data_IF_378404542068
#
_entry.id   IF_378404542068
#
_cell.length_a   1.000
_cell.length_b   1.000
_cell.length_c   1.000
_cell.angle_alpha   90.00
_cell.angle_beta   90.00
_cell.angle_gamma   90.00
#
_symmetry.space_group_name_H-M   'P 1'
#
loop_
_entity.id
_entity.type
_entity.pdbx_description
1 polymer ?
#
# COMPACT_ATOMS: atom_id res chain seq x y z
N UNK A 1 9.36 22.29 -16.64
CA UNK A 1 8.53 23.19 -16.06
C UNK A 1 7.29 22.58 -15.76
N UNK A 2 6.71 22.27 -14.61
CA UNK A 2 5.20 21.60 -14.72
C UNK A 2 3.80 22.16 -15.46
N UNK A 3 4.17 23.22 -16.40
CA UNK A 3 3.02 24.13 -16.92
C UNK A 3 3.28 23.27 -18.76
N UNK A 4 3.82 22.80 -18.88
CA UNK A 4 3.99 22.37 -19.85
C UNK A 4 3.13 20.89 -20.05
N UNK A 5 2.41 20.32 -19.27
CA UNK A 5 1.57 19.14 -19.24
C UNK A 5 0.45 19.26 -18.62
N UNK A 6 0.00 20.82 -18.71
CA UNK A 6 -1.18 21.18 -18.57
C UNK A 6 -2.02 20.71 -20.13
N UNK A 7 -1.59 19.32 -21.06
CA UNK A 7 -2.21 19.00 -21.90
C UNK A 7 -4.20 19.52 -21.68
N UNK A 8 -5.19 20.10 -22.13
CA UNK A 8 -6.21 20.42 -22.01
C UNK A 8 -6.68 19.11 -21.87
N UNK A 9 -7.10 18.87 -20.20
CA UNK A 9 -7.69 17.15 -20.41
C UNK A 9 -8.99 17.10 -21.06
N UNK A 10 -10.01 18.51 -21.07
CA UNK A 10 -10.94 17.90 -22.06
C UNK A 10 -11.03 17.87 -23.24
N UNK A 11 -10.05 18.24 -23.92
CA UNK A 11 -9.40 17.88 -25.27
C UNK A 11 -8.88 16.55 -25.32
N UNK A 12 -7.91 16.17 -25.03
CA UNK A 12 -7.66 14.64 -24.28
C UNK A 12 -8.78 13.98 -23.91
N UNK A 13 -9.31 13.87 -23.55
CA UNK A 13 -10.82 13.28 -22.77
C UNK A 13 -11.44 13.06 -24.74
N UNK A 14 -11.64 14.19 -24.89
CA UNK A 14 -12.34 14.42 -26.27
C UNK A 14 -12.23 13.52 -27.14
N UNK A 15 -10.49 13.55 -27.66
CA UNK A 15 -10.25 12.89 -28.49
C UNK A 15 -10.24 11.27 -27.99
N UNK A 16 -9.60 11.06 -27.13
CA UNK A 16 -10.45 9.86 -26.45
C UNK A 16 -11.88 9.30 -26.55
N UNK A 17 -12.89 9.70 -26.52
CA UNK A 17 -14.07 9.59 -27.07
C UNK A 17 -13.92 9.51 -28.74
N UNK A 18 -13.50 10.01 -29.08
CA UNK A 18 -13.48 9.69 -30.23
C UNK A 18 -12.95 8.49 -31.38
N UNK A 19 -11.52 8.78 -30.94
CA UNK A 19 -10.94 7.19 -31.43
C UNK A 19 -11.79 5.94 -30.66
N UNK A 20 -12.34 5.81 -30.33
CA UNK A 20 -13.12 4.17 -29.63
C UNK A 20 -12.11 3.52 -29.45
N UNK A 21 -10.70 4.11 -29.07
CA UNK A 21 -9.72 3.10 -28.66
C UNK A 21 -10.11 2.78 -27.26
N UNK A 22 -9.77 1.13 -26.26
CA UNK A 22 -9.64 0.96 -25.25
C UNK A 22 -8.61 1.66 -24.47
N UNK A 23 -9.04 2.81 -24.08
CA UNK A 23 -7.84 3.87 -23.29
C UNK A 23 -6.96 3.27 -22.00
N UNK A 24 -6.15 3.36 -22.17
CA UNK A 24 -5.30 3.17 -20.77
C UNK A 24 -5.79 3.92 -19.29
N UNK A 25 -6.08 3.28 -18.74
CA UNK A 25 -6.68 4.34 -17.37
C UNK A 25 -6.34 4.09 -16.30
N UNK A 26 -5.77 5.06 -15.84
CA UNK A 26 -5.09 5.72 -14.58
C UNK A 26 -5.42 5.38 -13.49
N UNK A 27 -4.71 4.68 -12.61
CA UNK A 27 -5.67 4.38 -11.40
C UNK A 27 -4.84 4.89 -10.19
N UNK A 28 -5.15 6.16 -9.66
CA UNK A 28 -4.78 6.87 -8.69
C UNK A 28 -4.66 6.56 -7.02
N UNK A 29 -3.53 6.34 -6.34
CA UNK A 29 -3.66 5.87 -5.48
C UNK A 29 -2.16 5.97 -4.49
N UNK A 30 -2.18 5.42 -3.50
CA UNK A 30 -1.25 6.12 -2.44
C UNK A 30 -0.87 4.62 -1.31
N UNK A 31 0.33 4.17 -1.34
CA UNK A 31 1.18 3.45 -0.29
C UNK A 31 1.05 4.71 1.05
N UNK A 32 0.34 4.10 2.09
CA UNK A 32 -0.07 5.16 3.19
C UNK A 32 1.18 4.31 4.37
N UNK A 33 1.56 5.49 4.97
CA UNK A 33 1.80 4.55 6.83
C UNK A 33 1.17 4.80 7.84
N UNK A 34 0.30 3.86 8.49
CA UNK A 34 -0.85 3.55 9.23
C UNK A 34 -0.23 3.16 10.55
N UNK A 35 -0.23 4.98 11.46
CA UNK A 35 0.56 5.06 12.50
C UNK A 35 0.04 3.91 14.01
N UNK A 36 0.47 3.41 14.72
CA UNK A 36 0.51 2.30 15.46
C UNK A 36 -0.56 2.97 16.86
N UNK A 37 -0.39 4.27 17.23
CA UNK A 37 -0.76 4.92 18.43
C UNK A 37 -1.15 6.22 18.03
N UNK A 38 -1.67 6.32 16.73
CA UNK A 38 -2.37 7.58 16.11
C UNK A 38 -1.53 8.26 15.43
N UNK A 39 -1.83 9.18 14.58
CA UNK A 39 -0.79 10.14 13.67
C UNK A 39 -0.02 11.12 14.51
N UNK A 40 -0.71 11.25 15.55
CA UNK A 40 -0.36 12.53 16.37
C UNK A 40 1.05 12.28 17.35
N UNK A 41 1.03 11.05 17.82
CA UNK A 41 1.95 10.43 18.45
C UNK A 41 3.21 10.83 17.75
N UNK A 42 4.52 11.16 18.51
CA UNK A 42 5.72 11.78 17.90
C UNK A 42 6.77 11.31 18.80
N UNK A 43 6.79 10.20 19.68
CA UNK A 43 7.66 9.63 20.65
C UNK A 43 7.77 8.37 20.03
N UNK A 44 9.24 8.50 20.31
CA UNK A 44 10.07 6.89 20.51
C UNK A 44 10.64 6.63 18.96
N UNK A 45 10.64 5.25 18.80
CA UNK A 45 10.87 4.48 17.41
C UNK A 45 9.91 4.18 17.00
N UNK A 46 8.75 3.58 17.87
CA UNK A 46 7.48 3.15 17.31
C UNK A 46 6.25 3.76 16.58
N UNK A 47 6.65 5.07 16.81
CA UNK A 47 6.15 6.55 15.82
C UNK A 47 6.87 6.63 14.94
N UNK A 48 8.33 6.03 14.25
CA UNK A 48 8.65 6.54 13.13
C UNK A 48 8.15 6.43 12.33
N UNK A 49 7.60 5.46 12.21
CA UNK A 49 6.81 4.61 10.78
C UNK A 49 5.60 4.11 11.29
N UNK A 50 5.12 3.56 10.00
CA UNK A 50 3.59 3.07 10.46
C UNK A 50 3.57 1.63 9.81
N UNK A 51 2.38 1.03 9.62
CA UNK A 51 1.82 -0.18 8.96
C UNK A 51 1.62 0.02 7.31
N UNK A 52 2.59 -0.51 6.71
CA UNK A 52 1.64 -0.26 4.68
C UNK A 52 0.49 -0.31 5.02
N UNK A 53 -0.30 0.55 4.02
CA UNK A 53 -1.83 -0.09 3.47
C UNK A 53 -1.74 1.06 2.38
N UNK A 54 -2.37 -0.19 1.17
CA UNK A 54 -2.23 0.84 -0.32
C UNK A 54 -3.80 1.17 -0.61
N UNK A 55 -3.60 2.47 -0.76
CA UNK A 55 -5.33 3.07 -1.09
C UNK A 55 -5.53 3.69 -2.67
N UNK A 56 -6.53 2.90 -2.99
CA UNK A 56 -6.92 3.37 -4.05
C UNK A 56 -8.17 4.39 -4.39
N UNK A 57 -8.01 5.16 -5.35
CA UNK A 57 -9.48 6.32 -5.26
C UNK A 57 -10.63 5.52 -6.15
N UNK A 58 -11.39 5.47 -6.28
CA UNK A 58 -12.41 4.38 -6.99
C UNK A 58 -13.29 5.93 -7.79
N UNK A 59 -13.73 6.59 -7.35
CA UNK A 59 -14.28 7.52 -8.04
C UNK A 59 -13.33 9.28 -7.23
N UNK A 60 -14.13 10.12 -7.75
CA UNK A 60 -13.78 11.44 -7.64
C UNK A 60 -13.69 11.65 -6.04
N UNK A 61 -14.78 11.48 -5.39
CA UNK A 61 -15.15 11.28 -4.00
C UNK A 61 -13.85 10.61 -3.12
N UNK A 62 -13.41 9.47 -3.44
CA UNK A 62 -12.41 8.88 -3.26
C UNK A 62 -10.82 9.35 -3.39
N UNK A 63 -10.62 10.43 -4.47
CA UNK A 63 -9.46 10.68 -4.89
C UNK A 63 -9.25 12.55 -3.92
N UNK A 64 -10.53 12.87 -3.83
CA UNK A 64 -10.45 14.33 -2.52
C UNK A 64 -10.35 13.57 -1.59
N UNK A 65 -10.95 12.30 -0.83
CA UNK A 65 -10.52 11.80 0.53
C UNK A 65 -9.52 11.73 0.81
N UNK A 66 -8.97 10.68 -0.35
CA UNK A 66 -7.01 10.48 -0.47
C UNK A 66 -6.10 11.85 -0.47
N UNK A 67 -6.52 12.79 -1.21
CA UNK A 67 -5.56 14.14 -0.92
C UNK A 67 -5.74 14.76 0.28
N UNK A 68 -6.88 14.52 1.24
CA UNK A 68 -6.87 14.88 2.52
C UNK A 68 -6.19 14.10 3.79
N UNK A 69 -6.14 12.44 3.35
CA UNK A 69 -5.22 11.40 4.03
C UNK A 69 -4.05 11.93 4.05
N UNK A 70 -3.26 12.35 2.57
CA UNK A 70 -2.27 12.55 2.37
C UNK A 70 -1.40 13.96 2.96
N UNK A 71 -2.30 14.50 3.12
CA UNK A 71 -2.13 16.74 3.32
C UNK A 71 -2.28 16.37 5.09
N UNK A 72 -3.28 15.60 5.61
CA UNK A 72 -3.05 15.55 6.98
C UNK A 72 -1.75 14.69 7.40
N UNK A 73 -1.18 13.32 6.42
CA UNK A 73 -0.27 12.66 7.13
C UNK A 73 0.87 13.66 6.93
N UNK A 74 1.24 14.69 5.90
CA UNK A 74 2.34 15.91 6.07
C UNK A 74 2.38 16.40 7.07
N UNK A 75 1.13 17.36 7.03
CA UNK A 75 0.77 18.30 7.95
C UNK A 75 0.95 18.15 9.15
N UNK A 76 0.15 17.20 9.89
CA UNK A 76 0.02 16.62 11.46
C UNK A 76 0.38 15.38 11.87
N UNK A 77 0.68 14.45 10.53
CA UNK A 77 1.20 12.85 11.38
C UNK A 77 2.67 12.98 10.69
N UNK A 78 3.36 13.62 10.29
CA UNK A 78 5.06 13.57 9.77
C UNK A 78 5.58 13.58 11.39
N UNK A 79 6.40 12.18 10.98
CA UNK A 79 7.02 12.23 11.99
C UNK A 79 8.08 11.06 11.65
N UNK A 80 9.54 11.45 11.46
CA UNK A 80 10.12 10.67 9.84
C UNK A 80 9.33 10.15 9.06
N UNK A 81 7.79 9.99 9.10
CA UNK A 81 7.35 9.41 7.89
C UNK A 81 5.94 10.12 7.92
N UNK A 82 5.26 10.50 6.96
CA UNK A 82 4.50 11.06 7.00
C UNK A 82 3.19 9.89 7.54
N UNK A 83 2.06 10.12 7.98
CA UNK A 83 1.48 8.86 8.89
C UNK A 83 0.29 9.30 8.97
N UNK A 84 -0.85 8.50 8.74
CA UNK A 84 -2.09 8.17 9.38
C UNK A 84 -2.61 7.10 9.99
N UNK A 85 -4.18 7.35 10.52
CA UNK A 85 -4.27 6.70 11.46
C UNK A 85 -5.80 5.71 11.07
N UNK A 86 -6.35 5.35 12.25
CA UNK A 86 -7.67 4.54 12.03
C UNK A 86 -8.62 5.34 12.23
N UNK A 87 -8.08 6.55 13.11
CA UNK A 87 -9.69 7.75 12.74
C UNK A 87 -9.50 8.47 11.75
N UNK A 88 -8.61 8.87 10.79
CA UNK A 88 -8.65 9.21 9.90
C UNK A 88 -9.18 8.75 8.77
N UNK A 89 -8.49 7.30 8.76
CA UNK A 89 -9.27 6.41 7.80
C UNK A 89 -10.62 6.32 8.16
N UNK A 90 -11.61 5.83 9.30
CA UNK A 90 -12.55 5.85 8.99
C UNK A 90 -13.76 7.32 8.53
N UNK A 91 -12.66 8.26 8.79
CA UNK A 91 -13.43 9.77 8.48
C UNK A 91 -13.57 9.52 7.06
N UNK A 92 -12.39 9.25 6.18
CA UNK A 92 -12.10 9.72 5.09
C UNK A 92 -11.73 8.69 3.74
N UNK A 93 -12.78 7.55 4.64
CA UNK A 93 -12.97 6.25 3.60
C UNK A 93 -13.58 5.78 2.51
N UNK A 94 -14.35 6.83 2.39
CA UNK A 94 -15.83 7.02 1.16
C UNK A 94 -15.07 7.27 -0.05
N UNK A 95 -15.85 5.76 -1.05
CA UNK A 95 -14.89 6.11 -2.36
C UNK A 95 -13.13 5.78 -2.39
N UNK A 96 -13.15 4.95 -1.46
CA UNK A 96 -11.78 4.34 -1.28
C UNK A 96 -11.70 2.70 -1.59
N UNK A 97 -11.12 2.14 -2.19
CA UNK A 97 -10.30 1.03 -1.81
C UNK A 97 -9.21 0.76 -1.08
N UNK A 98 -9.05 -0.46 -0.18
CA UNK A 98 -8.03 -0.10 0.12
C UNK A 98 -7.88 -2.11 0.36
N UNK A 99 -6.38 -1.66 0.48
CA UNK A 99 -5.90 -3.71 0.54
C UNK A 99 -4.26 -3.60 1.71
N UNK A 100 -4.55 -4.69 2.31
CA UNK A 100 -3.64 -4.97 3.27
C UNK A 100 -2.11 -4.39 2.75
N UNK A 101 -1.65 -4.59 2.21
CA UNK A 101 -0.15 -4.05 1.34
C UNK A 101 0.55 -5.19 1.40
N UNK A 102 2.09 -5.05 1.82
CA UNK A 102 2.93 -6.15 1.76
C UNK A 102 3.74 -6.34 2.87
N UNK A 103 4.63 -7.30 3.39
CA UNK A 103 5.26 -8.01 4.51
C UNK A 103 5.24 -6.41 5.62
N UNK A 104 5.37 -5.42 5.27
CA UNK A 104 5.00 -4.18 6.24
C UNK A 104 4.01 -3.52 6.69
N UNK A 105 2.81 -4.40 5.96
CA UNK A 105 0.86 -4.28 6.24
C UNK A 105 0.56 -4.67 7.54
N UNK A 106 0.19 -4.27 8.60
CA UNK A 106 -0.76 -4.42 9.41
C UNK A 106 -1.15 -5.90 9.90
N UNK A 107 -1.93 -6.57 8.94
CA UNK A 107 -2.10 -7.85 9.15
C UNK A 107 -1.08 -8.77 8.41
N UNK A 108 -0.03 -8.41 8.17
CA UNK A 108 1.21 -9.12 7.75
C UNK A 108 2.06 -9.35 8.66
N UNK A 109 2.01 -8.00 9.77
CA UNK A 109 2.85 -8.02 10.78
C UNK A 109 2.13 -8.93 12.34
N UNK A 110 1.10 -8.76 12.31
CA UNK A 110 0.30 -9.47 12.94
C UNK A 110 0.51 -11.17 12.91
N UNK A 111 0.21 -11.47 12.01
CA UNK A 111 0.35 -12.82 10.92
C UNK A 111 2.14 -13.58 11.35
N UNK A 112 2.90 -12.42 10.83
CA UNK A 112 3.78 -13.16 11.21
C UNK A 112 4.94 -12.81 12.92
N UNK A 113 4.07 -12.53 13.77
CA UNK A 113 4.23 -12.80 15.44
C UNK A 113 3.55 -13.62 15.81
N UNK A 114 2.52 -14.12 15.27
CA UNK A 114 1.62 -15.34 15.60
C UNK A 114 0.60 -14.86 15.79
N UNK A 115 0.26 -13.75 16.05
CA UNK A 115 -0.86 -13.06 16.72
C UNK A 115 -2.27 -13.18 15.69
N UNK A 116 -2.80 -14.38 15.44
CA UNK A 116 -3.94 -14.05 14.78
C UNK A 116 -5.28 -14.04 14.88
N UNK A 117 -5.06 -13.58 15.95
CA UNK A 117 -6.69 -13.10 16.64
C UNK A 117 -6.62 -11.59 16.63
N UNK A 118 -5.28 -10.57 16.92
CA UNK A 118 -5.68 -9.51 16.62
C UNK A 118 -5.16 -9.12 14.90
N UNK A 119 -4.77 -9.94 13.88
CA UNK A 119 -4.89 -10.25 13.11
C UNK A 119 -6.05 -10.24 12.18
N UNK A 120 -7.22 -11.25 12.56
CA UNK A 120 -8.65 -11.11 12.29
C UNK A 120 -9.53 -9.85 12.61
N UNK A 121 -9.07 -9.81 14.19
CA UNK A 121 -9.76 -8.69 14.68
C UNK A 121 -9.18 -6.59 13.35
N UNK A 122 -8.47 -6.76 12.88
CA UNK A 122 -7.26 -5.51 12.15
C UNK A 122 -8.29 -5.95 10.93
N UNK A 123 -8.38 -7.31 10.33
CA UNK A 123 -9.07 -7.77 8.93
C UNK A 123 -10.37 -7.12 9.14
N UNK A 124 -11.33 -7.74 10.54
CA UNK A 124 -12.88 -7.23 10.66
C UNK A 124 -12.92 -5.29 10.60
N UNK A 125 -12.13 -4.96 11.07
CA UNK A 125 -11.89 -3.51 11.39
C UNK A 125 -12.22 -3.03 9.86
N UNK A 126 -11.08 -3.36 9.23
CA UNK A 126 -11.02 -2.46 7.80
C UNK A 126 -12.18 -3.12 6.95
N UNK A 127 -12.73 -4.44 7.03
CA UNK A 127 -13.39 -4.63 6.58
C UNK A 127 -14.65 -4.15 6.92
N UNK A 128 -15.10 -3.70 8.35
CA UNK A 128 -16.50 -2.35 8.33
C UNK A 128 -15.78 -1.35 7.59
N UNK A 129 -14.99 -0.58 7.64
CA UNK A 129 -14.62 0.79 7.19
C UNK A 129 -14.53 0.64 5.83
N UNK A 130 -13.81 -0.19 5.10
CA UNK A 130 -14.05 -0.07 3.89
C UNK A 130 -14.89 -1.29 3.11
N UNK A 131 -16.03 -1.96 3.61
CA UNK A 131 -16.80 -2.84 3.01
C UNK A 131 -16.25 -3.96 1.80
N UNK A 132 -16.86 -3.99 1.26
CA UNK A 132 -16.30 -4.76 -0.20
C UNK A 132 -15.33 -4.25 -0.61
N UNK A 133 -15.17 -3.12 -0.74
CA UNK A 133 -13.66 -3.04 -0.87
C UNK A 133 -12.37 -2.88 -0.46
N UNK A 134 -12.30 -3.59 0.50
CA UNK A 134 -11.08 -3.99 1.38
C UNK A 134 -10.76 -5.74 1.08
N UNK A 135 -9.75 -5.73 0.53
CA UNK A 135 -8.58 -6.84 -0.29
C UNK A 135 -7.45 -7.31 0.82
N UNK A 136 -7.22 -8.61 0.98
CA UNK A 136 -6.07 -9.00 1.69
C UNK A 136 -5.37 -9.35 0.67
N UNK A 137 -3.79 -8.92 0.53
CA UNK A 137 -2.92 -8.93 -0.90
C UNK A 137 -2.32 -10.09 -0.64
N UNK A 138 -2.05 -10.96 -1.33
CA UNK A 138 -1.00 -11.69 -1.40
C UNK A 138 0.73 -11.61 -2.40
N UNK A 139 1.32 -11.59 -2.14
CA UNK A 139 2.46 -11.69 -3.32
C UNK A 139 3.63 -12.89 -2.97
N UNK A 140 4.33 -12.95 -4.05
CA UNK A 140 5.48 -14.03 -4.56
C UNK A 140 6.22 -13.50 -5.21
N UNK A 141 7.47 -12.98 -4.42
CA UNK A 141 9.12 -12.20 -5.34
C UNK A 141 9.64 -13.75 -5.24
N UNK A 142 9.55 -14.93 -6.05
CA UNK A 142 10.52 -16.15 -6.39
C UNK A 142 10.92 -15.54 -7.40
N UNK A 143 12.71 -15.89 -7.25
CA UNK A 143 14.12 -15.66 -8.38
C UNK A 143 14.61 -16.69 -8.29
N UNK A 144 14.83 -17.01 -9.21
CA UNK A 144 16.04 -18.40 -10.18
C UNK A 144 17.29 -17.58 -10.04
N UNK A 145 17.50 -16.34 -9.46
CA UNK A 145 18.73 -15.91 -9.65
C UNK A 145 19.62 -16.72 -8.48
N UNK A 146 20.89 -16.99 -9.13
CA UNK A 146 21.82 -17.50 -8.12
C UNK A 146 22.28 -16.45 -7.19
N UNK A 147 22.59 -17.00 -5.87
CA UNK A 147 22.52 -16.06 -4.83
C UNK A 147 21.61 -15.18 -4.53
N UNK A 148 20.31 -15.15 -5.04
CA UNK A 148 19.40 -14.24 -4.64
C UNK A 148 19.00 -14.78 -3.26
N UNK A 149 19.06 -13.60 -2.10
CA UNK A 149 17.80 -13.57 -1.14
C UNK A 149 16.47 -14.06 -1.00
N UNK A 150 16.41 -15.88 -0.84
CA UNK A 150 14.74 -16.06 -0.78
C UNK A 150 13.99 -15.75 0.72
N UNK A 151 14.64 -14.94 1.64
CA UNK A 151 13.89 -14.94 3.10
C UNK A 151 12.40 -14.00 2.85
N UNK A 152 12.56 -13.15 1.92
CA UNK A 152 11.24 -12.48 1.58
C UNK A 152 10.14 -13.30 0.69
N UNK A 153 10.55 -13.92 0.03
CA UNK A 153 10.14 -15.11 -0.54
C UNK A 153 8.93 -16.68 -0.09
N UNK A 154 10.19 -17.02 1.06
CA UNK A 154 9.97 -18.33 2.63
C UNK A 154 8.91 -17.29 2.90
N UNK A 155 9.01 -16.09 3.76
CA UNK A 155 8.27 -15.07 4.73
C UNK A 155 7.09 -15.02 3.97
N UNK A 156 6.98 -14.60 2.79
CA UNK A 156 5.71 -14.77 1.74
C UNK A 156 4.52 -15.88 1.92
N UNK A 157 5.51 -17.09 1.24
CA UNK A 157 5.00 -18.13 1.31
C UNK A 157 4.43 -18.62 2.75
N UNK A 158 5.06 -18.25 3.56
CA UNK A 158 4.43 -19.14 5.28
C UNK A 158 3.16 -17.62 5.63
N UNK A 159 3.16 -16.66 5.42
CA UNK A 159 2.12 -15.84 5.19
C UNK A 159 0.87 -16.42 4.44
N UNK A 160 1.24 -16.17 3.40
CA UNK A 160 0.18 -16.48 2.50
C UNK A 160 -0.99 -17.33 2.66
N UNK A 161 -0.48 -18.85 3.17
CA UNK A 161 -1.27 -19.51 3.99
C UNK A 161 -1.94 -19.45 4.94
N UNK A 162 -1.61 -18.51 6.11
CA UNK A 162 -2.94 -17.81 7.24
C UNK A 162 -3.78 -16.84 6.30
N UNK A 163 -2.88 -15.85 5.34
CA UNK A 163 -3.76 -15.10 4.79
C UNK A 163 -5.04 -15.62 4.19
N UNK A 164 -5.12 -16.86 3.43
CA UNK A 164 -6.01 -17.32 2.89
C UNK A 164 -7.09 -17.30 3.96
N UNK A 165 -6.47 -18.15 4.98
CA UNK A 165 -7.18 -19.01 6.03
C UNK A 165 -8.50 -18.04 6.66
N UNK A 166 -7.35 -16.97 6.75
CA UNK A 166 -8.42 -14.97 7.37
C UNK A 166 -9.36 -14.59 6.46
N UNK A 167 -8.93 -14.66 5.28
CA UNK A 167 -9.56 -13.98 3.99
C UNK A 167 -11.03 -15.04 4.30
N UNK A 168 -11.18 -16.52 4.19
CA UNK A 168 -12.12 -16.99 3.64
C UNK A 168 -12.86 -17.37 5.48
N UNK A 169 -12.81 -16.81 6.50
CA UNK A 169 -12.74 -17.02 7.83
C UNK A 169 -13.72 -15.51 8.04
N UNK A 170 -12.74 -14.45 7.31
CA UNK A 170 -13.57 -13.23 7.80
C UNK A 170 -14.70 -12.92 6.10
N UNK A 171 -14.47 -13.68 5.29
CA UNK A 171 -15.03 -13.93 3.79
C UNK A 171 -14.56 -12.48 3.29
N UNK A 172 -13.60 -11.88 3.55
CA UNK A 172 -12.66 -10.96 2.77
C UNK A 172 -12.15 -11.73 1.21
N UNK A 173 -11.89 -10.64 0.62
CA UNK A 173 -11.48 -10.85 -1.17
C UNK A 173 -9.80 -10.89 -0.48
N UNK A 174 -9.57 -11.56 -1.72
CA UNK A 174 -7.98 -12.09 -1.97
C UNK A 174 -7.75 -11.28 -3.40
N UNK A 175 -6.64 -10.29 -2.72
CA UNK A 175 -5.52 -10.06 -4.11
C UNK A 175 -4.70 -10.25 -4.68
N UNK A 176 -3.84 -10.45 -5.98
CA UNK A 176 -2.73 -10.81 -6.06
C UNK A 176 -1.93 -9.56 -6.64
N UNK A 177 -0.93 -9.33 -6.38
CA UNK A 177 -0.36 -8.59 -6.46
C UNK A 177 1.28 -8.50 -6.38
N UNK A 178 2.13 -7.71 -7.12
CA UNK A 178 3.94 -7.84 -7.05
C UNK A 178 4.78 -6.90 -6.18
N UNK A 179 4.37 -5.56 -5.60
CA UNK A 179 4.60 -4.90 -5.02
C UNK A 179 5.77 -4.15 -6.00
N UNK A 180 5.15 -3.76 -6.56
CA UNK A 180 6.71 -3.23 -8.31
C UNK A 180 7.31 -2.04 -7.46
N UNK A 181 8.58 -2.42 -7.40
CA UNK A 181 9.74 -0.90 -6.85
C UNK A 181 10.60 -0.71 -8.05
N UNK A 182 10.32 -1.46 -9.31
CA UNK A 182 11.37 -0.92 -10.76
C UNK A 182 10.45 -1.56 -11.88
N UNK A 183 11.01 -1.22 -13.25
CA UNK A 183 10.41 -1.25 -14.16
C UNK A 183 10.95 -2.72 -14.81
N UNK A 184 12.42 -2.44 -15.49
CA UNK A 184 13.47 -3.83 -16.27
C UNK A 184 14.00 -4.13 -14.95
N UNK A 185 14.40 -5.48 -15.63
CA UNK A 185 14.89 -6.61 -14.67
C UNK A 185 16.12 -5.97 -13.87
N UNK A 186 17.30 -4.99 -15.23
CA UNK A 186 18.50 -4.34 -14.80
C UNK A 186 18.22 -2.92 -13.69
N UNK A 187 17.05 -2.85 -13.96
CA UNK A 187 16.95 -1.67 -12.85
C UNK A 187 17.06 -2.35 -11.08
N UNK A 188 16.75 -3.92 -11.04
CA UNK A 188 17.07 -4.35 -10.08
C UNK A 188 18.49 -4.34 -9.10
N UNK A 189 19.78 -4.09 -9.84
CA UNK A 189 21.16 -3.58 -9.15
C UNK A 189 20.95 -1.80 -8.86
N UNK A 190 20.36 -0.98 -9.72
CA UNK A 190 20.06 0.02 -9.42
C UNK A 190 19.71 0.69 -7.91
N UNK A 191 18.24 -0.17 -8.01
CA UNK A 191 17.40 0.00 -6.80
C UNK A 191 18.28 -0.96 -5.72
N UNK A 192 18.82 -2.00 -5.52
CA UNK A 192 19.44 -2.18 -4.52
C UNK A 192 20.70 -1.45 -4.03
N UNK A 193 21.35 0.00 -4.78
CA UNK A 193 22.37 0.74 -4.40
C UNK A 193 21.19 2.20 -3.76
N UNK A 194 20.46 1.85 -4.37
CA UNK A 194 19.14 3.41 -4.03
C UNK A 194 18.96 2.85 -2.31
N UNK A 195 18.71 1.73 -1.98
CA UNK A 195 18.41 0.67 -0.50
C UNK A 195 19.62 1.06 0.42
N UNK A 196 20.79 0.71 -0.24
CA UNK A 196 22.18 0.60 0.46
C UNK A 196 22.15 2.59 0.64
N UNK A 197 22.29 3.31 -0.14
CA UNK A 197 22.31 4.55 0.00
C UNK A 197 21.45 5.41 1.50
N UNK A 198 19.93 4.74 1.43
CA UNK A 198 19.05 4.93 2.42
C UNK A 198 19.29 4.94 3.47
N UNK A 199 19.80 3.37 3.54
CA UNK A 199 19.95 2.45 4.89
C UNK A 199 20.95 2.52 5.34
N UNK A 200 22.40 3.23 4.71
CA UNK A 200 23.38 3.06 5.31
C UNK A 200 24.52 2.06 5.36
N UNK A 201 23.82 1.23 4.29
CA UNK A 201 24.91 -0.53 4.15
C UNK A 201 25.34 -0.14 3.51
N UNK A 202 26.27 -1.11 3.21
CA UNK A 202 27.05 -1.57 1.82
C UNK A 202 26.71 -2.61 0.90
N UNK A 203 26.88 -2.94 -0.23
CA UNK A 203 26.74 -3.72 -1.35
C UNK A 203 27.13 -5.02 -0.66
N UNK A 204 27.12 -5.70 -0.13
CA UNK A 204 27.80 -7.44 0.92
C UNK A 204 27.61 -8.31 -0.71
#
# INVERSE_FOLDING_TARGET
>A
TASGLMVDMESFMKQIEETKHKLFKPIIGCEAYVARRGHLSKAGTEDRSGYHLVLLAKNKVGYRNLCKLVSTSYIDGMYYRPRIDHELLEKYSEGLIASSACLGGEIHKKVERGNLAEAEEAVLWYKRVFGDDYYIELQRHKTDKPNADYSTYEKQNTQNLELIKLARKTGTKLLATNDVHFIEEEHGEAHERLICLSTGKDLD
#
